data_IF_611542937852
#
_entry.id   IF_611542937852
#
_cell.length_a   1.000
_cell.length_b   1.000
_cell.length_c   1.000
_cell.angle_alpha   90.00
_cell.angle_beta   90.00
_cell.angle_gamma   90.00
#
_symmetry.space_group_name_H-M   'P 1'
#
loop_
_entity.id
_entity.type
_entity.pdbx_description
1 polymer ?
#
# COMPACT_ATOMS: atom_id res chain seq x y z
N UNK A 1 -42.53 -9.99 6.02
CA UNK A 1 -41.86 -8.91 4.87
C UNK A 1 -40.46 -9.34 4.28
N UNK A 2 -39.89 -9.98 2.98
CA UNK A 2 -38.39 -10.09 2.98
C UNK A 2 -37.42 -9.17 4.11
N UNK A 3 -36.67 -9.72 4.63
CA UNK A 3 -35.86 -8.74 4.99
C UNK A 3 -34.63 -8.47 4.39
N UNK A 4 -34.44 -6.65 4.00
CA UNK A 4 -33.77 -6.98 3.25
C UNK A 4 -32.44 -7.61 3.08
N UNK A 5 -31.79 -8.17 1.54
CA UNK A 5 -30.79 -8.61 1.97
C UNK A 5 -28.93 -7.71 2.58
N UNK A 6 -28.33 -8.59 3.60
CA UNK A 6 -27.79 -7.72 4.53
C UNK A 6 -26.77 -6.99 3.67
N UNK A 7 -26.09 -5.73 4.14
CA UNK A 7 -25.14 -4.65 3.12
C UNK A 7 -23.51 -5.37 3.49
N UNK A 8 -23.22 -6.00 2.61
CA UNK A 8 -22.09 -6.51 2.31
C UNK A 8 -21.24 -5.52 2.07
N UNK A 9 -20.12 -6.11 2.24
CA UNK A 9 -18.81 -4.88 2.19
C UNK A 9 -19.22 -4.64 0.74
N UNK A 10 -18.57 -3.35 0.81
CA UNK A 10 -18.10 -2.86 -0.74
C UNK A 10 -17.34 -1.43 -0.64
N UNK A 11 -16.84 -0.77 -1.88
CA UNK A 11 -16.75 0.72 -1.98
C UNK A 11 -16.84 1.16 -3.52
N UNK A 12 -17.52 1.81 -3.66
CA UNK A 12 -18.00 2.41 -5.01
C UNK A 12 -17.64 3.84 -5.80
N UNK A 13 -17.12 4.22 -6.51
CA UNK A 13 -17.14 5.48 -7.16
C UNK A 13 -18.22 5.38 -8.50
N UNK A 14 -18.75 6.23 -8.20
CA UNK A 14 -19.71 7.13 -9.58
C UNK A 14 -19.10 7.79 -9.99
N UNK A 15 -18.41 7.94 -11.08
CA UNK A 15 -17.47 8.53 -11.80
C UNK A 15 -18.42 10.20 -12.08
N UNK A 16 -17.46 11.17 -12.24
CA UNK A 16 -18.53 12.45 -12.41
C UNK A 16 -18.80 12.27 -14.17
N UNK A 17 -20.22 13.39 -14.38
CA UNK A 17 -20.31 13.20 -16.09
C UNK A 17 -19.85 14.55 -16.74
N UNK A 18 -18.85 15.35 -15.93
CA UNK A 18 -18.38 16.47 -16.50
C UNK A 18 -17.07 16.70 -15.87
N UNK A 19 -16.09 17.40 -16.84
CA UNK A 19 -14.64 17.89 -16.20
C UNK A 19 -14.96 18.85 -15.04
N UNK A 20 -14.30 18.77 -13.98
CA UNK A 20 -14.27 20.28 -13.22
C UNK A 20 -13.93 21.81 -13.48
N UNK A 21 -14.50 22.20 -12.95
CA UNK A 21 -14.09 23.91 -13.02
C UNK A 21 -12.40 23.97 -13.20
N UNK A 22 -11.72 24.24 -13.81
CA UNK A 22 -10.38 24.26 -13.74
C UNK A 22 -9.76 24.62 -12.60
N UNK A 23 -10.60 26.24 -12.09
CA UNK A 23 -10.16 26.78 -10.39
C UNK A 23 -10.11 26.19 -9.21
N UNK A 24 -11.25 24.72 -9.56
CA UNK A 24 -11.93 24.14 -8.25
C UNK A 24 -10.71 23.38 -8.31
N UNK A 25 -9.98 22.81 -9.23
CA UNK A 25 -8.78 21.77 -8.86
C UNK A 25 -7.64 22.01 -8.47
N UNK A 26 -6.86 21.42 -7.33
CA UNK A 26 -5.99 21.38 -6.45
C UNK A 26 -5.02 21.89 -7.44
N UNK A 27 -4.09 22.89 -7.48
CA UNK A 27 -2.77 23.35 -7.99
C UNK A 27 -1.62 22.12 -7.65
N UNK A 28 -1.10 21.31 -8.37
CA UNK A 28 0.24 20.35 -8.49
C UNK A 28 1.36 21.44 -8.62
N UNK A 29 1.56 22.31 -7.00
CA UNK A 29 2.60 23.56 -6.55
C UNK A 29 4.07 22.40 -7.31
N UNK A 30 4.70 21.73 -6.28
CA UNK A 30 6.41 21.39 -7.20
C UNK A 30 6.12 19.34 -6.60
N UNK A 31 6.36 18.61 -7.24
CA UNK A 31 6.45 17.15 -7.04
C UNK A 31 8.21 17.34 -6.43
N UNK A 32 8.30 16.42 -5.80
CA UNK A 32 7.40 14.83 -5.66
C UNK A 32 6.75 14.60 -4.68
N UNK A 33 4.63 14.33 -5.13
CA UNK A 33 4.29 13.38 -4.57
C UNK A 33 4.45 12.04 -4.09
N UNK A 34 4.14 11.94 -2.87
CA UNK A 34 4.19 10.49 -2.38
C UNK A 34 2.28 10.03 -3.05
N UNK A 35 2.01 8.31 -3.14
CA UNK A 35 0.42 8.18 -3.60
C UNK A 35 -0.05 8.74 -2.45
N UNK A 36 0.03 8.46 -0.95
CA UNK A 36 -1.04 9.11 -0.88
C UNK A 36 -1.28 10.42 -0.88
N UNK A 37 -0.10 11.76 -1.21
CA UNK A 37 -1.26 12.49 -1.13
C UNK A 37 -1.74 12.58 -2.18
N UNK A 38 -0.87 12.04 -3.82
CA UNK A 38 -1.77 11.82 -4.87
C UNK A 38 -3.15 11.22 -4.59
N UNK A 39 -3.49 10.63 -4.15
CA UNK A 39 -4.72 9.73 -3.44
C UNK A 39 -5.49 11.31 -2.99
N UNK A 40 -5.26 11.91 -2.09
CA UNK A 40 -5.53 13.07 -1.63
C UNK A 40 -6.57 13.76 -2.93
N UNK A 41 -5.20 14.35 -2.91
CA UNK A 41 -5.41 15.88 -4.09
C UNK A 41 -6.50 15.14 -5.47
N UNK A 42 -5.92 13.49 -5.58
CA UNK A 42 -7.00 12.84 -6.67
C UNK A 42 -8.88 13.03 -6.00
N UNK A 43 -8.86 12.60 -4.84
CA UNK A 43 -10.16 12.81 -3.94
C UNK A 43 -10.54 14.11 -3.77
N UNK A 44 -9.79 14.82 -3.64
CA UNK A 44 -10.17 16.38 -3.34
C UNK A 44 -10.74 16.80 -5.24
N UNK A 45 -9.94 16.91 -6.04
CA UNK A 45 -10.93 17.01 -7.79
C UNK A 45 -11.67 16.34 -7.97
N UNK A 46 -12.00 15.22 -7.09
CA UNK A 46 -13.31 14.55 -7.64
C UNK A 46 -14.52 15.51 -6.89
N UNK A 47 -14.36 15.44 -5.38
CA UNK A 47 -15.37 16.36 -4.54
C UNK A 47 -15.37 17.43 -5.03
N UNK A 48 -15.02 17.81 -5.82
CA UNK A 48 -15.38 19.74 -6.79
C UNK A 48 -15.98 19.28 -8.14
N UNK A 49 -16.58 17.93 -8.29
CA UNK A 49 -17.39 17.72 -9.37
C UNK A 49 -19.00 16.67 -9.13
N UNK A 50 -19.34 16.26 -9.78
CA UNK A 50 -20.45 15.67 -9.69
C UNK A 50 -20.53 14.24 -9.51
N UNK A 51 -19.14 13.63 -9.17
CA UNK A 51 -18.64 12.32 -8.74
C UNK A 51 -19.85 12.10 -7.24
N UNK A 52 -19.37 10.61 -7.16
CA UNK A 52 -20.09 10.53 -5.66
C UNK A 52 -19.28 8.90 -5.37
N UNK A 53 -19.50 8.88 -3.90
CA UNK A 53 -18.42 7.69 -3.56
C UNK A 53 -19.77 6.74 -2.48
N UNK A 54 -19.48 5.82 -2.35
CA UNK A 54 -20.42 4.79 -1.14
C UNK A 54 -19.89 3.48 -0.63
N UNK A 55 -19.49 3.03 0.65
CA UNK A 55 -19.08 2.25 1.24
C UNK A 55 -20.12 1.76 2.31
N UNK A 56 -20.07 0.42 2.64
CA UNK A 56 -21.09 -0.12 3.52
C UNK A 56 -20.56 -1.66 3.79
N UNK A 57 -21.22 -2.11 4.43
CA UNK A 57 -20.67 -3.56 4.64
C UNK A 57 -21.14 -3.91 6.54
N UNK A 58 -21.48 -5.10 6.77
CA UNK A 58 -21.38 -5.81 8.43
C UNK A 58 -22.82 -4.89 8.83
N UNK A 59 -23.65 -5.40 8.01
CA UNK A 59 -25.12 -5.06 8.01
C UNK A 59 -25.81 -3.28 8.04
N UNK A 60 -24.92 -2.56 7.50
CA UNK A 60 -24.41 -0.73 7.83
C UNK A 60 -24.27 -0.55 6.34
N UNK A 61 -25.20 0.71 5.99
CA UNK A 61 -24.66 1.65 5.07
C UNK A 61 -23.59 2.67 5.66
N UNK A 62 -22.19 3.39 5.66
CA UNK A 62 -21.40 3.96 5.71
C UNK A 62 -21.75 5.61 5.39
N UNK A 63 -21.24 6.58 6.14
CA UNK A 63 -21.15 7.84 5.73
C UNK A 63 -20.07 7.98 4.94
N UNK A 64 -19.54 8.17 3.90
CA UNK A 64 -18.82 7.98 3.52
C UNK A 64 -18.85 8.99 1.82
N UNK A 65 -17.68 10.15 2.17
CA UNK A 65 -17.33 10.98 1.54
C UNK A 65 -16.30 10.97 0.62
N UNK A 66 -16.51 11.48 -0.74
CA UNK A 66 -15.19 11.14 -1.97
C UNK A 66 -14.29 11.89 -1.52
N UNK A 67 -14.09 12.85 -0.89
CA UNK A 67 -12.78 13.65 -0.50
C UNK A 67 -11.28 12.93 0.54
N UNK A 68 -11.74 12.14 1.57
CA UNK A 68 -11.04 11.89 2.53
C UNK A 68 -11.64 10.70 2.79
N UNK A 69 -13.01 10.36 3.26
CA UNK A 69 -12.85 8.81 3.17
C UNK A 69 -12.81 8.05 1.81
N UNK A 70 -12.74 8.40 1.24
CA UNK A 70 -12.35 7.62 -0.45
C UNK A 70 -10.65 7.61 -0.17
N UNK A 71 -9.97 8.94 -0.28
CA UNK A 71 -9.03 8.94 0.16
C UNK A 71 -7.96 7.82 0.98
N UNK A 72 -8.33 7.33 2.14
CA UNK A 72 -8.16 6.28 3.22
C UNK A 72 -8.02 4.67 2.49
N UNK A 73 -9.27 5.09 1.71
CA UNK A 73 -9.19 3.23 1.21
C UNK A 73 -7.93 3.33 -0.46
N UNK A 74 -7.85 4.50 -1.04
CA UNK A 74 -6.80 4.49 -2.38
C UNK A 74 -5.92 4.64 -1.57
N UNK A 75 -4.93 5.30 -0.65
CA UNK A 75 -3.78 5.15 0.11
C UNK A 75 -3.24 3.69 0.12
N UNK A 76 -4.00 2.95 0.33
CA UNK A 76 -3.75 1.70 0.74
C UNK A 76 -3.61 0.58 -0.52
N UNK A 77 -4.56 0.89 -1.49
CA UNK A 77 -5.19 0.05 -2.49
C UNK A 77 -4.68 -0.86 -3.17
N UNK A 78 -2.83 -0.51 -3.04
CA UNK A 78 -1.79 -1.19 -4.33
C UNK A 78 -1.54 -2.18 -3.00
N UNK A 79 -1.36 -1.91 -1.89
CA UNK A 79 -0.85 -3.44 -0.68
C UNK A 79 -2.20 -4.05 -0.54
N UNK A 80 -3.31 -3.52 -0.49
CA UNK A 80 -4.39 -4.28 -0.51
C UNK A 80 -4.59 -5.12 -1.50
N UNK A 81 -4.42 -5.18 -2.98
CA UNK A 81 -4.45 -5.78 -4.09
C UNK A 81 -2.88 -6.85 -3.83
N UNK A 82 -2.01 -6.45 -3.99
CA UNK A 82 -0.82 -7.16 -3.43
C UNK A 82 -0.95 -8.11 -2.46
N UNK A 83 -1.95 -8.13 -1.22
CA UNK A 83 -1.96 -9.11 -0.12
C UNK A 83 -2.96 -9.74 -0.95
N UNK A 84 -3.97 -9.64 -1.71
CA UNK A 84 -5.24 -10.60 -2.52
C UNK A 84 -4.60 -11.02 -3.58
N UNK A 85 -3.03 -11.16 -4.25
CA UNK A 85 -2.53 -11.44 -5.17
C UNK A 85 -1.62 -12.86 -4.40
N UNK A 86 -0.88 -12.60 -3.46
CA UNK A 86 -0.33 -13.11 -2.55
C UNK A 86 -0.78 -13.94 -1.17
N UNK A 87 -1.96 -13.97 -0.90
CA UNK A 87 -3.38 -14.09 -0.04
C UNK A 87 -2.62 -14.15 1.55
N UNK A 88 -1.90 -12.89 1.35
CA UNK A 88 -1.71 -12.36 2.91
C UNK A 88 -2.55 -11.67 3.68
N UNK A 89 -2.78 -12.00 4.93
CA UNK A 89 -3.48 -10.50 5.80
C UNK A 89 -3.17 -9.25 5.84
N UNK A 90 -4.25 -8.67 5.81
CA UNK A 90 -3.63 -7.32 5.41
C UNK A 90 -5.05 -6.87 6.20
N UNK A 91 -4.64 -5.38 6.91
CA UNK A 91 -5.09 -4.79 7.69
C UNK A 91 -5.10 -3.12 7.07
N UNK A 92 -6.83 -2.55 6.82
CA UNK A 92 -6.76 -1.33 5.92
C UNK A 92 -7.32 -0.91 7.21
N UNK A 93 -6.43 0.52 7.45
CA UNK A 93 -6.93 1.68 8.39
C UNK A 93 -7.88 3.03 7.66
N UNK A 94 -9.20 2.43 8.13
CA UNK A 94 -9.73 3.76 7.58
C UNK A 94 -9.96 4.96 8.47
N UNK A 95 -8.91 5.84 9.44
CA UNK A 95 -8.65 6.42 9.96
C UNK A 95 -10.06 8.16 10.03
N UNK A 96 -10.23 8.61 8.43
CA UNK A 96 -11.53 9.36 8.83
C UNK A 96 -12.74 9.14 9.89
N UNK A 97 -12.22 10.76 10.40
CA UNK A 97 -13.30 11.05 11.31
C UNK A 97 -14.65 10.59 11.53
N UNK A 98 -15.69 9.63 11.71
CA UNK A 98 -16.76 8.98 11.47
C UNK A 98 -16.69 7.81 11.00
N UNK A 99 -15.70 7.47 10.10
CA UNK A 99 -15.69 6.21 9.65
C UNK A 99 -14.50 5.41 10.80
N UNK A 100 -13.69 6.06 11.26
CA UNK A 100 -12.66 4.91 12.03
C UNK A 100 -12.92 3.51 12.37
N UNK A 101 -12.62 2.79 11.72
CA UNK A 101 -13.01 1.33 11.39
C UNK A 101 -11.39 0.92 10.81
N UNK A 102 -10.94 -0.44 11.20
CA UNK A 102 -9.64 -1.35 10.46
C UNK A 102 -10.35 -2.71 9.97
N UNK A 103 -10.60 -2.67 8.77
CA UNK A 103 -10.76 -3.86 8.14
C UNK A 103 -9.49 -4.85 7.90
N UNK A 104 -9.66 -5.88 8.50
CA UNK A 104 -9.12 -7.50 8.57
C UNK A 104 -9.06 -8.33 7.09
N UNK A 105 -7.93 -8.10 6.02
CA UNK A 105 -8.62 -9.33 5.11
C UNK A 105 -7.89 -10.59 5.40
N UNK A 106 -8.47 -12.10 5.27
CA UNK A 106 -7.74 -13.15 5.74
C UNK A 106 -8.71 -13.81 4.84
N UNK A 107 -7.61 -14.88 4.36
CA UNK A 107 -7.48 -15.79 3.24
C UNK A 107 -7.62 -17.38 3.17
N UNK A 108 -9.16 -17.23 3.85
CA UNK A 108 -9.11 -19.21 4.84
C UNK A 108 -9.18 -20.05 3.90
N UNK A 109 -9.73 -19.65 2.75
CA UNK A 109 -9.47 -21.08 1.64
C UNK A 109 -9.05 -20.26 0.17
N UNK A 110 -8.66 -20.73 -0.61
CA UNK A 110 -8.43 -20.46 -2.18
C UNK A 110 -9.36 -19.46 -2.63
N UNK A 111 -10.95 -19.62 -2.77
CA UNK A 111 -12.28 -19.18 -3.03
C UNK A 111 -12.80 -18.03 -2.32
N UNK A 112 -12.37 -18.22 -1.21
CA UNK A 112 -12.86 -17.23 0.18
C UNK A 112 -11.80 -16.01 0.35
N UNK A 113 -12.59 -14.86 0.58
CA UNK A 113 -12.19 -14.05 2.00
C UNK A 113 -12.80 -14.06 3.18
N UNK A 114 -12.00 -13.59 3.98
CA UNK A 114 -13.28 -13.90 4.95
C UNK A 114 -12.24 -11.92 5.52
N UNK A 115 -13.62 -11.03 5.80
CA UNK A 115 -13.10 -9.47 6.24
C UNK A 115 -13.94 -9.42 7.32
N UNK A 116 -12.56 -9.29 8.10
CA UNK A 116 -13.13 -8.75 10.11
C UNK A 116 -13.22 -7.11 10.26
N UNK A 117 -14.30 -6.72 10.75
CA UNK A 117 -14.15 -5.09 11.06
C UNK A 117 -14.48 -4.92 12.55
N UNK A 118 -13.07 -3.98 12.89
CA UNK A 118 -13.19 -3.38 13.96
C UNK A 118 -13.11 -2.04 14.37
N UNK A 119 -14.46 -1.53 14.90
CA UNK A 119 -14.58 -0.13 15.03
C UNK A 119 -13.97 0.75 15.86
N UNK A 120 -13.84 2.01 16.08
CA UNK A 120 -13.11 2.62 17.36
C UNK A 120 -14.06 3.63 16.86
N UNK A 121 -15.76 3.56 16.70
CA UNK A 121 -16.46 4.31 17.08
C UNK A 121 -18.06 3.38 18.03
N UNK A 122 -19.10 4.28 18.45
CA UNK A 122 -20.15 3.50 19.15
C UNK A 122 -20.87 2.81 18.31
N UNK A 123 -20.51 2.30 16.82
CA UNK A 123 -20.60 1.33 16.06
C UNK A 123 -20.49 0.76 15.78
N UNK A 124 -21.23 -0.79 16.35
CA UNK A 124 -20.71 -2.09 16.58
C UNK A 124 -21.10 -2.70 15.15
N UNK A 125 -20.23 -3.61 14.31
CA UNK A 125 -20.09 -4.04 12.87
C UNK A 125 -21.05 -5.39 13.58
N UNK A 126 -22.34 -5.79 12.44
CA UNK A 126 -23.39 -6.79 12.74
C UNK A 126 -23.30 -7.40 11.49
N UNK A 127 -22.58 -8.34 11.05
CA UNK A 127 -21.87 -9.41 11.81
C UNK A 127 -20.83 -8.43 11.80
N UNK A 128 -19.46 -9.12 13.09
CA UNK A 128 -18.07 -8.42 12.79
C UNK A 128 -17.63 -8.90 11.74
N UNK A 129 -17.92 -10.34 10.97
CA UNK A 129 -17.01 -11.16 10.19
C UNK A 129 -17.58 -11.23 8.69
N UNK A 130 -17.56 -10.57 7.65
CA UNK A 130 -18.35 -11.03 6.60
C UNK A 130 -17.31 -11.97 5.65
N UNK A 131 -17.95 -12.63 5.15
CA UNK A 131 -17.26 -14.17 3.85
C UNK A 131 -17.61 -13.55 2.31
N UNK A 132 -16.89 -13.51 1.93
CA UNK A 132 -16.63 -13.01 0.06
C UNK A 132 -16.30 -14.04 -0.37
N UNK A 133 -16.67 -14.44 -2.06
CA UNK A 133 -16.24 -14.87 -2.93
C UNK A 133 -14.76 -14.23 -3.38
N UNK A 134 -13.39 -14.55 -3.64
CA UNK A 134 -12.07 -14.31 -3.62
C UNK A 134 -12.19 -13.52 -4.71
N UNK A 135 -12.41 -13.82 -6.29
CA UNK A 135 -13.11 -13.26 -7.48
C UNK A 135 -13.89 -12.14 -7.30
N UNK A 136 -14.74 -12.23 -6.50
CA UNK A 136 -15.67 -11.05 -6.88
C UNK A 136 -15.34 -9.75 -6.13
N UNK A 137 -14.55 -10.20 -4.57
CA UNK A 137 -13.93 -8.82 -4.16
C UNK A 137 -12.78 -8.22 -4.53
N UNK A 138 -12.21 -9.24 -5.13
CA UNK A 138 -10.70 -8.56 -5.87
C UNK A 138 -10.98 -8.36 -7.04
N UNK A 139 -12.05 -8.26 -7.98
CA UNK A 139 -13.08 -7.66 -9.21
C UNK A 139 -13.63 -6.30 -8.28
N UNK A 140 -13.73 -6.47 -7.44
CA UNK A 140 -14.77 -5.06 -7.02
C UNK A 140 -13.49 -3.68 -6.44
N UNK A 141 -12.45 -4.37 -6.30
CA UNK A 141 -11.29 -3.84 -5.45
C UNK A 141 -10.57 -2.75 -7.36
N UNK A 142 -10.33 -4.31 -7.90
CA UNK A 142 -9.99 -3.81 -9.10
C UNK A 142 -10.17 -2.56 -9.69
N UNK A 143 -11.78 -2.66 -9.80
CA UNK A 143 -12.79 -1.95 -10.60
C UNK A 143 -12.35 -0.87 -9.85
N UNK A 144 -12.49 -0.36 -8.48
CA UNK A 144 -12.90 0.50 -7.96
C UNK A 144 -11.15 1.51 -8.19
N UNK A 145 -10.14 0.95 -8.30
CA UNK A 145 -9.13 1.43 -8.80
C UNK A 145 -8.91 2.46 -10.48
N UNK A 146 -9.50 1.32 -11.19
CA UNK A 146 -10.32 1.60 -12.65
C UNK A 146 -11.17 2.99 -12.61
N UNK A 147 -12.22 2.32 -12.37
CA UNK A 147 -13.24 3.76 -12.16
C UNK A 147 -12.52 5.31 -11.26
N UNK A 148 -11.85 5.28 -10.23
CA UNK A 148 -10.89 6.21 -9.71
C UNK A 148 -10.13 6.74 -11.03
N UNK A 149 -9.43 5.90 -11.14
CA UNK A 149 -8.12 6.89 -12.62
C UNK A 149 -9.29 6.97 -13.76
N UNK A 150 -10.01 6.81 -14.10
CA UNK A 150 -11.12 7.13 -15.07
C UNK A 150 -11.56 8.43 -14.94
N UNK A 151 -12.40 8.06 -13.77
CA UNK A 151 -13.19 9.52 -13.16
C UNK A 151 -11.91 10.60 -13.21
N UNK A 152 -10.75 10.52 -12.64
CA UNK A 152 -9.55 11.48 -12.47
C UNK A 152 -9.30 11.93 -14.62
N UNK A 153 -9.06 11.46 -14.66
CA UNK A 153 -9.49 11.98 -16.49
C UNK A 153 -10.58 12.41 -16.69
N UNK A 154 -11.50 12.12 -16.39
CA UNK A 154 -13.06 12.85 -16.72
C UNK A 154 -12.89 13.81 -16.38
N UNK A 155 -12.51 14.15 -14.66
CA UNK A 155 -12.31 15.41 -14.40
C UNK A 155 -11.40 16.81 -14.60
N UNK A 156 -10.75 16.21 -15.39
CA UNK A 156 -9.44 16.71 -15.96
C UNK A 156 -8.48 17.23 -14.54
N UNK A 157 -8.21 16.25 -14.12
CA UNK A 157 -7.42 16.30 -12.76
C UNK A 157 -6.12 16.40 -13.06
N UNK A 158 -4.87 17.03 -12.79
CA UNK A 158 -3.65 16.35 -12.95
C UNK A 158 -3.06 15.03 -12.72
N UNK A 159 -3.39 14.73 -11.42
CA UNK A 159 -2.95 13.83 -10.63
C UNK A 159 -3.10 12.53 -11.78
N UNK A 160 -4.39 12.76 -13.08
CA UNK A 160 -4.21 11.42 -13.25
C UNK A 160 -2.99 10.62 -13.85
N UNK A 161 -2.44 11.77 -14.58
CA UNK A 161 -0.61 11.50 -15.41
C UNK A 161 0.38 10.75 -14.35
N UNK A 162 0.28 10.83 -12.94
CA UNK A 162 1.09 10.41 -11.81
C UNK A 162 0.96 9.22 -11.51
N UNK A 163 1.97 8.30 -11.47
CA UNK A 163 2.02 6.57 -10.64
C UNK A 163 1.19 6.98 -9.25
N UNK A 164 0.19 6.03 -9.21
CA UNK A 164 0.23 5.09 -9.88
C UNK A 164 -0.40 4.80 -11.08
N UNK A 165 -1.43 6.18 -11.39
CA UNK A 165 -3.04 6.04 -11.71
C UNK A 165 -2.90 5.55 -13.32
N UNK A 166 -1.83 6.05 -14.08
CA UNK A 166 -1.99 5.44 -15.58
C UNK A 166 -1.90 3.84 -15.17
N UNK A 167 -0.98 3.25 -14.71
CA UNK A 167 -1.15 1.53 -14.42
C UNK A 167 -2.41 1.07 -14.14
N UNK A 168 -2.96 1.55 -12.81
CA UNK A 168 -4.58 1.16 -12.67
C UNK A 168 -5.16 1.21 -13.66
N UNK A 169 -5.50 2.28 -14.29
CA UNK A 169 -6.42 2.55 -15.64
C UNK A 169 -5.85 1.46 -16.45
N UNK A 170 -4.93 0.38 -16.64
CA UNK A 170 -4.42 -0.37 -17.58
C UNK A 170 -4.87 -1.43 -17.19
N UNK A 171 -5.38 -1.73 -15.74
CA UNK A 171 -5.51 -2.80 -14.70
C UNK A 171 -4.12 -3.69 -14.10
N UNK A 172 -2.92 -2.68 -14.27
CA UNK A 172 -1.71 -3.05 -13.41
C UNK A 172 -1.45 -2.54 -12.22
N UNK A 173 -1.14 -3.65 -11.01
CA UNK A 173 -1.23 -3.35 -10.39
C UNK A 173 0.41 -3.91 -9.89
N UNK A 174 1.03 -2.65 -9.06
CA UNK A 174 2.41 -2.88 -8.78
C UNK A 174 2.37 -3.48 -7.50
N UNK A 175 3.43 -4.08 -7.52
CA UNK A 175 3.71 -4.71 -5.95
C UNK A 175 4.56 -2.96 -5.54
N UNK A 176 4.07 -2.47 -3.80
CA UNK A 176 4.31 -1.90 -3.38
C UNK A 176 5.74 -1.80 -3.01
N UNK A 177 6.82 -0.56 -2.95
CA UNK A 177 8.23 -0.71 -2.65
C UNK A 177 8.85 -1.67 -1.64
N UNK A 178 7.85 -1.81 -0.45
CA UNK A 178 8.03 -2.61 0.35
C UNK A 178 6.86 -3.35 1.23
N UNK A 179 7.00 -4.92 0.64
CA UNK A 179 5.86 -5.64 0.44
C UNK A 179 6.09 -6.82 2.03
N UNK A 180 5.29 -6.73 2.79
CA UNK A 180 5.24 -7.61 3.72
C UNK A 180 4.24 -8.95 3.37
N UNK A 181 5.17 -10.56 2.91
CA UNK A 181 5.00 -11.48 2.33
C UNK A 181 5.27 -12.84 3.12
N UNK A 182 3.95 -13.67 3.25
CA UNK A 182 4.45 -15.26 4.14
C UNK A 182 5.96 -15.64 3.45
N UNK A 183 6.99 -16.01 4.26
CA UNK A 183 8.24 -16.39 3.20
C UNK A 183 8.13 -17.36 2.19
N UNK A 184 6.90 -18.31 2.38
CA UNK A 184 7.03 -19.13 0.96
C UNK A 184 6.33 -18.89 -0.11
N UNK A 185 5.89 -17.28 0.10
CA UNK A 185 5.98 -16.42 -1.36
C UNK A 185 6.48 -15.41 -1.91
N UNK A 186 8.16 -15.65 -0.82
CA UNK A 186 8.77 -14.87 -1.35
C UNK A 186 9.62 -14.91 -2.92
N UNK A 187 9.76 -16.30 -3.08
CA UNK A 187 10.37 -16.65 -4.33
C UNK A 187 9.22 -16.70 -6.12
N UNK A 188 8.16 -16.49 -5.39
CA UNK A 188 7.09 -16.17 -6.76
C UNK A 188 7.09 -14.43 -6.89
N UNK A 189 7.08 -14.16 -5.71
CA UNK A 189 7.00 -12.70 -5.97
C UNK A 189 8.57 -12.03 -6.46
N UNK A 190 9.70 -12.35 -5.99
CA UNK A 190 10.76 -12.23 -7.01
C UNK A 190 10.74 -12.54 -8.31
N UNK A 191 10.13 -13.78 -8.89
CA UNK A 191 9.59 -13.93 -9.68
C UNK A 191 9.31 -13.06 -10.83
N UNK A 192 7.86 -12.54 -10.16
CA UNK A 192 6.70 -11.01 -10.64
C UNK A 192 7.92 -10.43 -10.67
N UNK A 193 8.70 -10.05 -10.52
CA UNK A 193 9.42 -8.56 -10.08
C UNK A 193 10.78 -8.83 -11.18
N UNK A 194 11.02 -9.87 -11.19
CA UNK A 194 12.09 -10.31 -12.20
C UNK A 194 13.07 -8.96 -12.09
N UNK A 195 13.92 -9.06 -11.07
CA UNK A 195 14.90 -8.26 -10.74
C UNK A 195 16.20 -8.02 -11.51
N UNK A 196 16.95 -6.96 -11.92
CA UNK A 196 18.40 -7.17 -12.39
C UNK A 196 19.40 -7.37 -11.36
N UNK A 197 19.10 -6.77 -10.32
CA UNK A 197 19.79 -7.84 -9.03
C UNK A 197 18.96 -8.37 -7.88
N UNK A 198 19.61 -8.82 -6.91
CA UNK A 198 19.03 -9.58 -6.05
C UNK A 198 19.95 -9.71 -5.32
N UNK A 199 19.36 -9.01 -3.83
CA UNK A 199 20.46 -9.18 -2.62
C UNK A 199 19.26 -9.55 -1.48
N UNK A 200 19.70 -11.02 -1.06
CA UNK A 200 19.34 -11.61 -0.36
C UNK A 200 19.47 -11.61 1.44
N UNK A 201 18.95 -11.16 2.37
CA UNK A 201 19.02 -10.58 3.76
C UNK A 201 18.72 -12.05 4.21
N UNK A 202 19.64 -12.82 4.92
CA UNK A 202 19.15 -14.13 5.51
C UNK A 202 18.91 -13.05 7.28
N UNK A 203 17.29 -13.36 7.44
CA UNK A 203 17.39 -13.14 8.64
C UNK A 203 16.33 -14.32 9.59
N UNK A 204 16.33 -15.28 9.24
CA UNK A 204 16.12 -16.58 9.90
C UNK A 204 16.80 -16.69 10.93
N UNK A 205 15.83 -16.14 12.32
CA UNK A 205 16.25 -16.46 13.76
C UNK A 205 16.39 -15.03 13.97
N UNK A 206 16.44 -13.89 13.41
CA UNK A 206 16.47 -12.62 13.72
C UNK A 206 15.40 -12.07 14.96
N UNK A 207 15.49 -12.09 15.90
CA UNK A 207 14.95 -11.32 16.65
C UNK A 207 15.43 -10.26 17.43
N UNK A 208 16.27 -9.33 17.38
CA UNK A 208 16.80 -8.60 17.62
C UNK A 208 17.23 -7.51 16.83
N UNK A 209 16.91 -6.29 16.75
CA UNK A 209 17.52 -4.83 15.89
C UNK A 209 19.11 -5.50 15.99
N UNK A 210 19.99 -5.44 16.79
CA UNK A 210 21.83 -5.40 16.28
C UNK A 210 21.55 -6.56 15.67
N UNK A 211 21.11 -7.65 15.54
CA UNK A 211 20.96 -9.03 14.65
C UNK A 211 20.47 -8.85 12.94
N UNK A 212 19.60 -7.61 13.43
CA UNK A 212 18.63 -7.28 11.99
C UNK A 212 19.85 -6.17 10.90
N UNK A 213 20.42 -5.79 12.12
CA UNK A 213 21.12 -4.84 11.51
C UNK A 213 22.60 -5.47 10.95
N UNK A 214 23.14 -6.44 12.08
CA UNK A 214 24.36 -7.33 11.43
C UNK A 214 23.69 -8.54 10.05
N UNK A 215 22.31 -8.63 9.73
CA UNK A 215 22.55 -9.28 8.75
C UNK A 215 22.01 -8.36 7.56
N UNK A 216 21.72 -7.01 7.90
CA UNK A 216 22.09 -5.81 6.39
C UNK A 216 23.29 -5.91 6.07
N UNK A 217 24.11 -5.43 7.37
CA UNK A 217 25.56 -4.83 6.80
C UNK A 217 25.81 -5.79 6.49
N UNK A 218 26.00 -6.96 6.40
CA UNK A 218 26.37 -8.83 5.80
C UNK A 218 25.87 -8.72 4.44
N UNK A 219 24.98 -8.30 3.87
CA UNK A 219 23.98 -8.59 2.62
C UNK A 219 24.31 -7.55 2.01
N UNK A 220 23.67 -6.35 2.31
CA UNK A 220 23.71 -5.12 1.65
C UNK A 220 25.07 -4.24 1.37
N UNK A 221 24.88 -3.31 -0.17
CA UNK A 221 25.50 -2.28 -0.01
C UNK A 221 25.70 -1.15 1.15
N UNK A 222 26.48 -0.78 1.69
CA UNK A 222 26.48 0.30 2.55
C UNK A 222 28.03 1.39 2.39
N UNK A 223 26.98 2.42 2.10
CA UNK A 223 28.25 3.50 1.88
C UNK A 223 27.78 5.23 2.38
N UNK A 224 27.84 5.79 3.74
CA UNK A 224 29.34 5.10 4.50
C UNK A 224 28.96 3.60 5.14
N UNK A 225 30.67 2.89 5.47
CA UNK A 225 29.94 1.76 6.47
C UNK A 225 29.03 1.92 7.85
N UNK A 226 27.91 0.80 8.01
CA UNK A 226 27.24 1.23 8.90
C UNK A 226 27.96 0.93 10.56
N UNK A 227 28.34 1.79 11.34
CA UNK A 227 28.74 1.10 12.35
C UNK A 227 28.44 1.15 13.75
N UNK A 228 27.41 0.70 13.58
CA UNK A 228 26.02 0.88 14.91
C UNK A 228 25.09 0.14 14.80
N UNK A 229 23.71 0.11 15.85
CA UNK A 229 22.68 -0.15 15.64
C UNK A 229 21.19 0.57 16.32
N UNK A 230 21.72 1.46 16.65
CA UNK A 230 20.90 2.76 17.41
C UNK A 230 20.07 3.12 16.89
N UNK A 231 20.66 3.83 15.53
CA UNK A 231 19.97 4.78 14.94
C UNK A 231 19.16 3.93 13.42
N UNK A 232 17.98 3.91 12.91
CA UNK A 232 17.71 4.43 11.81
C UNK A 232 17.73 4.82 10.62
N UNK A 233 18.13 6.34 11.12
CA UNK A 233 18.50 7.13 9.96
C UNK A 233 19.83 6.83 9.49
N UNK A 234 20.92 6.46 10.52
CA UNK A 234 22.14 6.15 9.89
C UNK A 234 21.80 4.93 9.38
N UNK A 235 21.53 4.16 9.41
CA UNK A 235 21.31 2.81 8.57
C UNK A 235 20.70 3.10 6.92
N UNK A 236 19.27 4.06 6.87
CA UNK A 236 18.82 4.82 6.26
C UNK A 236 20.07 5.29 4.99
N UNK A 237 20.66 6.45 5.85
CA UNK A 237 21.95 7.04 5.01
C UNK A 237 22.89 6.09 4.49
N UNK A 238 22.98 4.93 5.19
CA UNK A 238 24.55 4.09 4.58
C UNK A 238 23.67 3.27 3.55
N UNK A 239 22.31 2.68 3.29
CA UNK A 239 21.70 2.19 2.64
C UNK A 239 21.24 2.98 1.14
N UNK A 240 20.94 4.13 1.79
CA UNK A 240 20.85 5.60 0.26
C UNK A 240 22.42 5.63 -0.32
N UNK A 241 23.60 5.39 0.17
CA UNK A 241 24.53 6.09 -0.52
C UNK A 241 24.93 4.38 -1.55
N UNK A 242 24.96 3.44 -0.51
CA UNK A 242 25.35 2.09 -1.46
C UNK A 242 24.52 1.41 -2.02
N UNK A 243 23.07 1.94 -2.26
CA UNK A 243 21.92 0.87 -2.81
C UNK A 243 22.22 2.56 -4.67
N UNK A 244 22.18 3.41 -4.11
CA UNK A 244 22.01 4.80 -5.27
C UNK A 244 23.89 4.49 -6.15
N UNK A 245 24.66 4.14 -5.42
CA UNK A 245 26.01 3.95 -6.29
C UNK A 245 25.45 2.33 -6.72
N UNK A 246 24.83 1.85 -6.97
CA UNK A 246 25.06 0.09 -7.16
C UNK A 246 24.57 0.11 -8.89
N UNK A 247 25.08 -0.51 -9.87
CA UNK A 247 25.45 -0.59 -10.94
C UNK A 247 23.04 -0.59 -11.63
N UNK A 248 22.70 -1.13 -10.51
CA UNK A 248 20.80 -1.19 -11.34
C UNK A 248 20.59 0.16 -10.55
N UNK A 249 19.54 0.13 -10.90
CA UNK A 249 18.20 1.18 -10.79
C UNK A 249 17.03 0.47 -10.23
N UNK A 250 17.16 -0.71 -10.06
CA UNK A 250 15.93 -1.82 -9.79
C UNK A 250 15.90 -3.05 -8.86
N UNK A 251 16.97 -2.77 -7.60
CA UNK A 251 17.40 -3.49 -6.80
C UNK A 251 16.18 -4.14 -6.27
N UNK A 252 16.53 -5.81 -5.81
CA UNK A 252 15.52 -6.59 -4.92
C UNK A 252 16.31 -6.91 -3.58
N UNK A 253 15.80 -6.02 -2.58
CA UNK A 253 16.34 -6.47 -1.63
C UNK A 253 14.96 -7.77 -1.29
N UNK A 254 15.69 -8.99 -0.49
CA UNK A 254 14.58 -9.56 0.63
C UNK A 254 15.05 -10.03 1.56
N UNK A 255 14.05 -9.77 2.51
CA UNK A 255 14.63 -10.46 4.07
C UNK A 255 13.68 -11.84 4.31
N UNK A 256 14.33 -12.84 4.31
CA UNK A 256 14.28 -14.21 4.10
C UNK A 256 13.20 -14.94 5.02
N UNK A 257 12.87 -14.07 6.61
CA UNK A 257 12.33 -14.26 7.28
C UNK A 257 12.29 -13.72 8.45
N UNK A 258 11.33 -12.72 9.10
CA UNK A 258 11.49 -11.91 10.02
C UNK A 258 10.06 -11.83 11.07
N UNK A 259 9.63 -13.44 11.01
CA UNK A 259 8.76 -13.65 12.30
C UNK A 259 9.17 -13.51 13.17
N UNK A 260 10.67 -14.13 13.84
CA UNK A 260 10.88 -13.69 15.11
C UNK A 260 11.42 -12.36 15.73
N UNK A 261 11.31 -11.55 14.78
CA UNK A 261 11.58 -9.64 15.26
C UNK A 261 9.77 -9.46 15.57
N UNK A 262 10.33 -8.66 16.95
CA UNK A 262 8.96 -8.31 17.76
C UNK A 262 8.29 -7.35 16.55
N UNK A 263 7.13 -7.16 16.84
CA UNK A 263 6.17 -6.26 15.98
C UNK A 263 6.39 -4.53 15.73
N UNK A 264 6.82 -4.39 17.45
CA UNK A 264 7.65 -2.57 17.34
C UNK A 264 8.57 -2.66 16.04
N UNK A 265 9.63 -3.56 16.44
CA UNK A 265 10.88 -3.41 15.18
C UNK A 265 10.45 -3.75 13.75
N UNK A 266 9.38 -4.67 13.63
CA UNK A 266 9.30 -5.07 12.28
C UNK A 266 8.56 -3.35 11.89
N UNK A 267 7.63 -3.03 12.63
CA UNK A 267 6.93 -1.82 12.21
C UNK A 267 8.32 -0.68 11.88
N UNK A 268 9.12 -0.66 12.79
CA UNK A 268 10.21 0.39 12.63
C UNK A 268 10.99 0.47 11.35
N UNK A 269 11.55 -1.09 11.18
CA UNK A 269 11.93 -1.62 10.01
C UNK A 269 11.48 -1.28 8.69
N UNK A 270 10.04 -1.51 8.57
CA UNK A 270 9.08 -1.78 7.52
C UNK A 270 8.93 0.45 7.19
N UNK A 271 8.90 1.37 8.25
CA UNK A 271 8.93 2.51 8.43
C UNK A 271 10.27 3.07 7.44
N UNK A 272 11.37 2.52 8.28
CA UNK A 272 12.74 2.76 7.66
C UNK A 272 13.14 2.74 5.94
N UNK A 273 12.68 1.18 5.67
CA UNK A 273 12.57 0.97 4.09
C UNK A 273 11.73 1.34 3.39
N UNK A 274 10.47 1.54 3.99
CA UNK A 274 9.58 2.87 3.45
C UNK A 274 10.10 3.99 2.92
N UNK A 275 10.43 4.94 4.13
CA UNK A 275 11.33 6.00 3.44
C UNK A 275 12.26 6.27 2.77
N UNK A 276 13.17 4.84 2.86
CA UNK A 276 14.44 4.70 1.82
C UNK A 276 13.89 4.59 0.58
N UNK A 277 12.90 4.12 0.13
CA UNK A 277 12.29 3.18 -0.74
C UNK A 277 11.60 4.80 -1.41
N UNK A 278 11.09 5.57 -0.86
CA UNK A 278 10.69 7.18 -1.50
C UNK A 278 11.47 7.92 -1.75
N UNK A 279 12.86 7.93 -1.06
CA UNK A 279 13.65 8.70 -1.20
C UNK A 279 14.47 8.28 -2.33
N UNK A 280 15.10 7.07 -2.58
CA UNK A 280 15.61 6.53 -3.56
C UNK A 280 15.32 6.91 -4.81
N UNK A 281 13.82 6.70 -5.57
CA UNK A 281 12.78 6.83 -6.45
C UNK A 281 12.80 8.67 -6.61
N UNK A 282 13.16 9.01 -5.67
CA UNK A 282 13.08 10.98 -6.12
C UNK A 282 14.75 11.27 -6.74
N UNK A 283 14.02 12.15 -7.90
CA UNK A 283 15.32 12.78 -8.83
C UNK A 283 16.15 14.15 -7.80
N UNK A 284 15.36 14.60 -7.04
CA UNK A 284 16.35 15.45 -6.24
C UNK A 284 17.30 14.96 -5.37
N UNK A 285 16.74 14.31 -3.90
CA UNK A 285 18.20 13.59 -3.26
C UNK A 285 18.90 12.43 -4.27
N UNK A 286 18.72 11.95 -5.78
CA UNK A 286 19.31 11.22 -6.46
C UNK A 286 19.91 12.00 -7.77
N UNK A 287 20.38 12.92 -7.53
CA UNK A 287 21.04 13.97 -8.70
C UNK A 287 20.57 13.63 -9.82
N UNK A 288 19.00 13.38 -10.10
CA UNK A 288 18.60 13.32 -11.50
C UNK A 288 18.55 11.77 -11.81
N UNK A 289 19.18 10.83 -10.84
CA UNK A 289 19.08 9.21 -11.03
C UNK A 289 18.53 8.55 -10.26
N UNK A 290 17.26 8.37 -10.11
CA UNK A 290 16.26 7.41 -9.23
C UNK A 290 16.67 6.54 -9.55
N UNK A 291 16.58 5.41 -8.23
CA UNK A 291 16.80 4.21 -7.88
C UNK A 291 15.34 3.52 -7.41
N UNK A 292 14.58 2.81 -7.92
CA UNK A 292 13.24 1.90 -7.62
C UNK A 292 14.04 0.72 -6.98
N UNK A 293 13.98 0.79 -5.44
CA UNK A 293 14.25 -0.82 -5.13
C UNK A 293 12.83 -1.15 -4.31
N UNK A 294 13.08 -2.53 -4.39
CA UNK A 294 11.96 -3.31 -3.27
C UNK A 294 12.13 -4.10 -2.61
N UNK A 295 12.22 -4.08 -1.89
CA UNK A 295 12.00 -4.59 -0.88
C UNK A 295 10.55 -5.95 -0.43
N UNK A 296 11.13 -6.84 -0.45
CA UNK A 296 10.38 -8.12 -0.11
C UNK A 296 10.79 -8.60 1.47
N UNK A 297 9.54 -8.39 2.38
CA UNK A 297 9.93 -8.82 3.83
C UNK A 297 8.93 -10.19 4.26
N UNK A 298 9.76 -10.95 4.11
CA UNK A 298 9.14 -12.37 5.03
C UNK A 298 8.85 -12.28 6.05
N UNK A 299 7.75 -12.44 6.01
CA UNK A 299 6.66 -12.26 7.71
C UNK A 299 5.65 -13.19 7.58
N UNK A 300 4.89 -13.67 8.71
CA UNK A 300 3.50 -14.23 9.01
C UNK A 300 2.96 -12.75 9.98
N UNK A 301 1.61 -12.40 9.06
CA UNK A 301 1.31 -11.30 9.76
C UNK A 301 0.64 -11.86 11.14
N UNK A 302 0.15 -11.17 12.17
CA UNK A 302 0.01 -12.19 13.14
C UNK A 302 -1.52 -12.18 12.37
N UNK A 303 -2.55 -13.36 12.69
CA UNK A 303 -3.12 -13.78 12.97
C UNK A 303 -4.01 -13.15 13.81
#
# INVERSE_FOLDING_TARGET
MPVPDPVRFHVRLRPPTAPAPPEALDPLDEPPYDHPALALIGCADLAATDAAAGAGGFGARWHFDVSYDLSAVLEELDQLLAAFRYRTPYALDLYPQGLERTLTFTFPTPDTVAVHCASRTDWVPSPATEHHPYDRLHAELTDLAREFTTALATAGSRTADHPPFPAWRAGRFALPPVTLLHPRDLPRARADLAPSRHYPVDTTGVATRAALFDAIRHALPLDPPLLGHHSWDALEDSLFGGLHEAPTRTPLITFTDLTALPAPELALTRAALTSLATTLAHPAPTRGRPTRAHFLLGHTAPG
#
